data_IF_157875780561
#
_entry.id   IF_157875780561
#
_cell.length_a   1.000
_cell.length_b   1.000
_cell.length_c   1.000
_cell.angle_alpha   90.00
_cell.angle_beta   90.00
_cell.angle_gamma   90.00
#
_symmetry.space_group_name_H-M   'P 1'
#
loop_
_entity.id
_entity.type
_entity.pdbx_description
1 polymer ?
#
# COMPACT_ATOMS: atom_id res chain seq x y z
N UNK A 1 27.84 3.95 -5.36
CA UNK A 1 28.14 4.63 -4.37
C UNK A 1 28.58 3.44 -2.89
N UNK A 2 28.41 4.92 -1.51
CA UNK A 2 28.63 4.52 -0.37
C UNK A 2 27.69 4.80 0.68
N UNK A 3 26.94 4.16 1.45
CA UNK A 3 26.14 4.35 2.49
C UNK A 3 26.86 4.59 3.98
N UNK A 4 27.11 5.52 5.06
CA UNK A 4 27.36 5.02 6.18
C UNK A 4 26.21 4.13 6.94
N UNK A 5 27.08 3.17 7.70
CA UNK A 5 26.36 2.43 8.96
C UNK A 5 26.37 3.00 9.71
N UNK A 6 25.18 3.01 10.70
CA UNK A 6 25.29 3.35 11.97
C UNK A 6 24.67 2.01 13.03
N UNK A 7 25.06 2.32 13.74
CA UNK A 7 25.00 1.48 15.39
C UNK A 7 23.58 1.34 15.56
N UNK A 8 23.19 0.83 16.45
CA UNK A 8 21.97 1.02 17.87
C UNK A 8 21.92 2.03 18.25
N UNK A 9 23.44 3.23 18.94
CA UNK A 9 23.36 3.94 19.72
C UNK A 9 23.32 5.39 18.45
N UNK A 10 23.38 5.12 17.10
CA UNK A 10 23.43 5.84 16.02
C UNK A 10 24.45 6.46 15.79
N UNK A 11 25.40 5.98 16.11
CA UNK A 11 26.96 6.83 15.79
C UNK A 11 27.63 5.86 14.26
N UNK A 12 28.45 6.43 13.80
CA UNK A 12 29.03 5.90 12.59
C UNK A 12 29.69 4.57 13.34
N UNK A 13 28.98 3.08 12.29
CA UNK A 13 29.85 2.17 12.76
C UNK A 13 30.89 1.42 11.64
N UNK A 14 31.12 2.41 10.65
CA UNK A 14 31.41 1.98 8.98
C UNK A 14 30.76 2.29 7.74
N UNK A 15 30.98 1.70 6.63
CA UNK A 15 30.39 2.34 5.31
C UNK A 15 30.19 0.60 4.54
N UNK A 16 28.97 0.51 3.83
CA UNK A 16 28.90 0.05 2.59
C UNK A 16 28.73 0.55 1.63
N UNK A 17 29.36 -0.67 0.54
CA UNK A 17 28.75 -0.16 -0.92
C UNK A 17 27.60 -0.61 -1.43
N UNK A 18 27.29 0.30 -1.40
CA UNK A 18 25.57 0.37 -2.07
C UNK A 18 25.78 -0.55 -3.92
N UNK A 19 24.76 -1.54 -3.52
CA UNK A 19 24.40 -2.14 -4.98
C UNK A 19 24.05 -1.18 -6.06
N UNK A 20 24.11 -1.89 -7.28
CA UNK A 20 23.77 -1.30 -8.46
C UNK A 20 22.42 -0.97 -8.72
N UNK A 21 21.09 -2.11 -7.80
CA UNK A 21 19.94 -1.49 -8.04
C UNK A 21 19.73 -0.22 -7.51
N UNK A 22 20.48 0.51 -6.66
CA UNK A 22 20.08 1.77 -5.58
C UNK A 22 20.45 3.14 -7.16
N UNK A 23 21.61 2.78 -8.06
CA UNK A 23 21.67 3.67 -9.44
C UNK A 23 20.64 3.45 -10.21
N UNK A 24 19.46 2.60 -10.21
CA UNK A 24 18.56 2.15 -11.44
C UNK A 24 18.19 3.52 -11.96
N UNK A 25 17.86 3.11 -12.64
CA UNK A 25 17.29 4.52 -13.62
C UNK A 25 15.59 5.07 -12.86
N UNK A 26 15.41 5.97 -12.44
CA UNK A 26 13.72 6.41 -11.90
C UNK A 26 12.82 6.18 -12.98
N UNK A 27 12.09 5.25 -12.82
CA UNK A 27 10.65 4.91 -13.25
C UNK A 27 9.00 5.00 -13.14
N UNK A 28 8.97 6.66 -12.60
CA UNK A 28 7.83 6.80 -11.82
C UNK A 28 6.55 5.63 -12.55
N UNK A 29 6.09 5.55 -13.79
CA UNK A 29 5.45 4.85 -14.95
C UNK A 29 5.19 3.54 -14.83
N UNK A 30 6.56 3.01 -14.36
CA UNK A 30 6.37 1.26 -13.85
C UNK A 30 6.28 0.98 -12.64
N UNK A 31 6.64 1.69 -11.39
CA UNK A 31 6.34 1.77 -9.97
C UNK A 31 4.82 2.29 -10.13
N UNK A 32 4.17 3.19 -10.39
CA UNK A 32 2.57 3.22 -10.40
C UNK A 32 1.83 2.00 -11.31
N UNK A 33 2.58 1.71 -12.21
CA UNK A 33 1.47 0.13 -12.86
C UNK A 33 1.70 -0.91 -11.54
N UNK A 34 3.38 -1.19 -11.12
CA UNK A 34 3.59 -2.42 -10.17
C UNK A 34 2.26 -2.38 -9.11
N UNK A 35 2.44 -0.96 -7.89
CA UNK A 35 0.95 -0.70 -7.68
C UNK A 35 -0.13 -1.07 -7.85
N UNK A 36 -0.27 -0.58 -9.19
CA UNK A 36 -1.64 -0.39 -9.93
C UNK A 36 -1.97 -1.73 -9.81
N UNK A 37 -1.24 -3.23 -9.97
CA UNK A 37 -1.13 -4.28 -10.26
C UNK A 37 -1.67 -4.75 -8.99
N UNK A 38 -0.60 -4.66 -7.88
CA UNK A 38 -0.83 -5.55 -6.93
C UNK A 38 -2.05 -5.00 -5.79
N UNK A 39 -2.48 -3.40 -6.01
CA UNK A 39 -3.65 -3.53 -5.36
C UNK A 39 -4.96 -3.87 -6.08
N UNK A 40 -5.25 -3.95 -7.23
CA UNK A 40 -6.17 -4.72 -7.88
C UNK A 40 -6.04 -5.84 -7.98
N UNK A 41 -5.00 -6.89 -7.62
CA UNK A 41 -4.96 -8.45 -7.14
C UNK A 41 -5.32 -8.42 -5.78
N UNK A 42 -5.20 -8.29 -4.87
CA UNK A 42 -6.05 -8.65 -3.69
C UNK A 42 -7.69 -7.63 -3.30
N UNK A 43 -8.20 -6.91 -4.70
CA UNK A 43 -9.76 -6.87 -4.52
C UNK A 43 -10.44 -8.07 -4.41
N UNK A 44 -11.46 -8.26 -3.72
CA UNK A 44 -12.28 -9.04 -3.74
C UNK A 44 -13.60 -9.13 -4.61
N UNK A 45 -14.06 -10.31 -5.07
CA UNK A 45 -15.28 -10.47 -5.88
C UNK A 45 -16.70 -10.01 -5.11
N UNK A 46 -17.67 -9.19 -5.78
CA UNK A 46 -18.43 -8.67 -5.42
C UNK A 46 -19.70 -8.81 -6.88
N UNK A 47 -21.01 -8.65 -6.10
CA UNK A 47 -22.38 -8.89 -7.27
C UNK A 47 -23.63 -8.98 -6.37
N UNK A 48 -24.38 -8.79 -7.02
CA UNK A 48 -25.63 -8.49 -6.71
C UNK A 48 -26.66 -9.69 -6.87
N UNK A 49 -27.33 -10.44 -6.25
CA UNK A 49 -28.10 -11.52 -6.02
C UNK A 49 -28.69 -11.60 -7.46
N UNK A 50 -28.68 -12.72 -8.17
CA UNK A 50 -29.25 -12.48 -9.81
C UNK A 50 -30.38 -12.65 -9.69
N UNK A 51 -31.24 -12.99 -8.44
CA UNK A 51 -32.71 -13.08 -8.61
C UNK A 51 -33.07 -12.32 -7.84
N UNK A 52 -32.27 -11.04 -7.01
CA UNK A 52 -33.07 -9.70 -7.11
C UNK A 52 -33.97 -9.28 -8.04
N UNK A 53 -35.23 -8.79 -7.29
CA UNK A 53 -36.22 -8.03 -8.16
C UNK A 53 -36.95 -9.09 -9.27
N UNK A 54 -36.35 -10.44 -9.59
CA UNK A 54 -36.88 -11.11 -10.28
C UNK A 54 -37.87 -12.24 -9.51
N UNK A 55 -37.65 -12.53 -8.64
CA UNK A 55 -38.84 -13.27 -8.13
C UNK A 55 -39.93 -12.86 -7.61
N UNK A 56 -41.02 -12.63 -8.69
CA UNK A 56 -42.50 -12.18 -8.71
C UNK A 56 -42.85 -12.54 -10.16
N UNK A 57 -44.34 -13.02 -10.10
CA UNK A 57 -44.87 -13.39 -11.20
C UNK A 57 -45.71 -12.36 -11.96
N UNK A 58 -45.13 -11.15 -11.55
CA UNK A 58 -45.94 -9.62 -11.96
C UNK A 58 -45.90 -9.86 -13.86
N UNK A 59 -46.50 -9.32 -14.27
CA UNK A 59 -47.68 -9.53 -15.69
C UNK A 59 -47.89 -7.98 -16.32
N UNK A 60 -47.84 -7.86 -17.75
CA UNK A 60 -48.43 -6.62 -17.79
C UNK A 60 -49.77 -6.41 -17.99
N UNK A 61 -50.33 -5.83 -17.47
CA UNK A 61 -51.90 -5.34 -18.24
C UNK A 61 -52.24 -5.12 -19.92
N UNK A 62 -51.17 -4.80 -20.05
CA UNK A 62 -51.10 -4.39 -21.51
C UNK A 62 -52.07 -3.10 -21.93
N UNK A 63 -52.55 -2.70 -23.36
CA UNK A 63 -53.37 -1.29 -23.39
C UNK A 63 -54.85 -1.91 -22.75
N UNK A 64 -55.65 -0.41 -23.04
CA UNK A 64 -56.76 -0.37 -22.53
C UNK A 64 -56.83 0.13 -21.54
N UNK A 65 -56.37 0.28 -20.27
CA UNK A 65 -56.55 0.58 -18.92
C UNK A 65 -56.04 2.01 -18.72
N UNK A 66 -55.38 2.80 -19.34
CA UNK A 66 -54.97 4.09 -18.89
C UNK A 66 -53.76 3.98 -18.13
N UNK A 67 -52.92 2.82 -18.49
CA UNK A 67 -51.59 2.43 -17.93
C UNK A 67 -50.20 2.38 -18.49
N UNK A 68 -49.31 2.49 -18.16
CA UNK A 68 -48.00 2.28 -18.93
C UNK A 68 -47.70 0.33 -18.65
N UNK A 69 -47.28 -0.02 -19.48
CA UNK A 69 -47.17 -1.36 -19.85
C UNK A 69 -45.94 -1.68 -19.40
N UNK A 70 -45.91 -1.81 -17.58
CA UNK A 70 -45.23 -2.12 -16.55
C UNK A 70 -45.75 -3.42 -16.33
N UNK A 71 -45.06 -4.60 -16.15
CA UNK A 71 -45.63 -5.77 -15.19
C UNK A 71 -45.91 -5.54 -13.85
N UNK A 72 -46.88 -6.20 -13.47
CA UNK A 72 -47.53 -5.77 -12.04
C UNK A 72 -47.67 -6.61 -11.61
N UNK A 73 -47.81 -6.73 -10.15
CA UNK A 73 -48.50 -7.87 -9.03
C UNK A 73 -49.43 -6.91 -8.08
N UNK A 74 -50.50 -7.39 -7.65
CA UNK A 74 -51.17 -6.72 -6.88
C UNK A 74 -51.33 -5.43 -6.91
N UNK A 75 -51.28 -5.00 -8.57
CA UNK A 75 -51.02 -3.49 -9.18
C UNK A 75 -49.91 -2.97 -8.89
N UNK A 76 -48.86 -3.30 -8.36
CA UNK A 76 -47.85 -2.89 -7.78
C UNK A 76 -46.87 -2.97 -9.06
N UNK A 77 -45.59 -2.46 -9.66
CA UNK A 77 -45.07 -2.42 -10.51
C UNK A 77 -43.75 -3.14 -9.63
N UNK A 78 -43.17 -4.16 -10.76
CA UNK A 78 -42.13 -4.76 -10.07
C UNK A 78 -41.36 -5.42 -11.37
N UNK A 79 -39.91 -6.03 -10.99
CA UNK A 79 -39.38 -6.89 -12.11
C UNK A 79 -38.35 -5.78 -12.88
N UNK A 80 -38.98 -4.77 -13.56
CA UNK A 80 -38.13 -3.55 -14.37
C UNK A 80 -37.23 -3.16 -13.54
N UNK A 81 -36.00 -2.27 -14.29
CA UNK A 81 -35.01 -1.38 -13.48
C UNK A 81 -35.92 -0.02 -13.38
N UNK A 82 -36.64 0.72 -13.73
CA UNK A 82 -37.12 1.72 -13.38
C UNK A 82 -38.33 1.60 -12.45
N UNK A 83 -38.56 -0.04 -12.10
CA UNK A 83 -39.83 0.32 -10.71
C UNK A 83 -39.00 0.52 -9.59
N UNK A 84 -39.25 0.47 -8.61
CA UNK A 84 -39.08 0.07 -6.88
C UNK A 84 -39.25 -0.85 -6.55
N UNK A 85 -38.22 -1.60 -6.16
CA UNK A 85 -38.01 -3.13 -6.24
C UNK A 85 -37.65 -3.97 -7.14
N UNK A 86 -37.59 -3.71 -8.12
CA UNK A 86 -36.75 -3.77 -9.93
C UNK A 86 -35.92 -4.37 -9.41
N UNK A 87 -35.21 -5.35 -10.40
CA UNK A 87 -33.86 -5.83 -10.87
C UNK A 87 -33.03 -4.40 -11.20
N UNK A 88 -31.98 -4.43 -11.09
CA UNK A 88 -30.85 -3.77 -11.41
C UNK A 88 -31.05 -4.10 -12.42
N UNK A 89 -30.44 -3.11 -13.78
CA UNK A 89 -30.54 -3.31 -15.39
C UNK A 89 -29.14 -3.76 -15.26
N UNK A 90 -27.78 -3.21 -15.02
CA UNK A 90 -26.73 -3.49 -14.88
C UNK A 90 -25.82 -3.66 -13.82
N UNK A 91 -25.87 -4.96 -12.67
CA UNK A 91 -25.66 -4.66 -11.63
C UNK A 91 -23.91 -5.31 -11.45
N UNK A 92 -23.01 -4.67 -10.20
CA UNK A 92 -21.76 -5.79 -10.23
C UNK A 92 -21.86 -6.78 -10.68
N UNK A 93 -21.67 -8.08 -11.19
CA UNK A 93 -21.57 -9.34 -11.14
C UNK A 93 -19.83 -9.91 -10.42
N UNK A 94 -20.58 -10.96 -10.10
CA UNK A 94 -19.04 -11.97 -8.99
C UNK A 94 -18.28 -12.32 -10.39
N UNK A 95 -18.39 -12.78 -11.46
CA UNK A 95 -18.34 -13.28 -12.59
C UNK A 95 -16.45 -12.81 -13.24
N UNK A 96 -16.86 -11.21 -13.35
CA UNK A 96 -16.27 -10.28 -13.51
C UNK A 96 -14.37 -10.08 -12.96
N UNK A 97 -13.79 -10.32 -13.96
CA UNK A 97 -11.95 -10.55 -13.35
C UNK A 97 -11.95 -9.17 -13.42
N UNK A 98 -11.39 -9.17 -12.16
CA UNK A 98 -11.04 -7.86 -11.62
C UNK A 98 -9.23 -7.77 -11.57
N UNK A 99 -8.54 -8.58 -11.85
CA UNK A 99 -7.37 -8.79 -11.56
C UNK A 99 -6.23 -8.09 -12.90
N UNK A 100 -5.49 -7.50 -12.42
CA UNK A 100 -4.39 -7.20 -13.37
C UNK A 100 -2.93 -8.19 -13.28
N UNK A 101 -2.77 -8.52 -14.95
CA UNK A 101 -1.57 -9.11 -15.15
C UNK A 101 -0.46 -8.31 -15.42
N UNK A 102 0.68 -8.68 -14.96
CA UNK A 102 1.53 -8.08 -15.23
C UNK A 102 3.11 -9.10 -15.41
N UNK A 103 4.01 -8.65 -16.35
CA UNK A 103 5.00 -9.29 -16.69
C UNK A 103 6.50 -9.46 -16.18
N UNK A 104 6.76 -10.37 -15.22
CA UNK A 104 7.63 -10.37 -14.09
C UNK A 104 9.12 -9.25 -14.58
N UNK A 105 9.41 -9.65 -15.91
CA UNK A 105 10.37 -8.51 -15.75
C UNK A 105 10.65 -7.02 -15.82
N UNK A 106 9.26 -6.29 -15.83
CA UNK A 106 8.26 -5.22 -15.53
C UNK A 106 8.30 -4.96 -14.41
N UNK A 107 7.60 -5.71 -13.55
CA UNK A 107 7.62 -5.53 -12.10
C UNK A 107 8.75 -5.71 -11.04
N UNK A 108 10.27 -6.49 -11.43
CA UNK A 108 11.05 -6.27 -11.41
C UNK A 108 11.93 -5.17 -11.56
N UNK A 109 11.85 -4.56 -12.86
CA UNK A 109 12.67 -3.09 -13.16
C UNK A 109 11.26 -1.97 -12.23
N UNK A 110 10.26 -1.92 -12.00
CA UNK A 110 9.82 -1.39 -11.08
C UNK A 110 10.12 -1.45 -9.86
N UNK A 111 10.52 -2.38 -8.93
CA UNK A 111 10.87 -2.88 -7.94
C UNK A 111 12.33 -2.06 -7.66
N UNK A 112 13.27 -2.44 -8.60
CA UNK A 112 14.29 -1.74 -8.91
C UNK A 112 14.34 -0.23 -8.46
N UNK A 113 13.47 0.44 -9.53
CA UNK A 113 13.43 1.49 -9.61
C UNK A 113 12.89 2.45 -8.32
N UNK A 114 11.88 1.56 -7.98
CA UNK A 114 11.55 2.17 -6.31
C UNK A 114 12.56 1.78 -5.06
N UNK A 115 13.08 1.09 -5.21
CA UNK A 115 14.71 1.27 -4.39
C UNK A 115 15.51 2.03 -4.42
N UNK A 116 15.78 2.51 -5.93
CA UNK A 116 16.65 3.68 -6.35
C UNK A 116 15.71 4.81 -6.33
N UNK A 117 14.66 5.17 -6.16
CA UNK A 117 14.00 6.38 -5.20
C UNK A 117 14.27 6.32 -3.90
N UNK A 118 14.69 5.73 -2.85
CA UNK A 118 14.47 5.85 -1.79
C UNK A 118 16.23 6.43 -1.16
N UNK A 119 16.83 6.44 -1.66
CA UNK A 119 18.46 7.26 -1.80
C UNK A 119 18.57 8.71 -2.10
N UNK A 120 17.35 9.26 -2.54
CA UNK A 120 17.04 10.40 -3.28
C UNK A 120 16.13 11.34 -2.52
N UNK A 121 16.88 11.89 -1.29
CA UNK A 121 16.64 12.77 -0.13
C UNK A 121 15.08 14.21 -0.80
N UNK A 122 15.43 14.50 -2.12
CA UNK A 122 14.17 15.33 -2.67
C UNK A 122 13.16 14.60 -2.69
N UNK A 123 13.05 13.49 -3.28
CA UNK A 123 12.01 12.45 -3.69
C UNK A 123 11.58 12.34 -2.37
N UNK A 124 12.08 11.73 -0.96
CA UNK A 124 11.64 10.79 -0.12
C UNK A 124 10.93 12.65 0.66
N UNK A 125 11.47 13.76 0.92
CA UNK A 125 11.05 15.12 1.32
C UNK A 125 9.84 15.59 0.02
N UNK A 126 9.62 15.66 -1.07
CA UNK A 126 8.67 15.51 -1.38
C UNK A 126 7.28 15.25 -1.47
N UNK A 127 7.42 13.29 -1.19
CA UNK A 127 6.85 12.51 -0.81
C UNK A 127 5.94 13.17 0.80
N UNK A 128 6.72 13.80 1.44
CA UNK A 128 6.07 14.26 2.98
C UNK A 128 6.73 13.69 3.83
N UNK A 129 7.79 12.97 3.49
CA UNK A 129 8.85 12.34 4.85
C UNK A 129 9.52 13.72 5.39
N UNK A 130 9.27 13.06 7.43
CA UNK A 130 10.19 14.64 8.12
C UNK A 130 10.97 13.73 8.42
N UNK A 131 12.04 14.47 8.48
CA UNK A 131 13.69 14.03 8.82
C UNK A 131 14.60 15.03 8.89
N UNK A 132 15.48 15.44 9.39
CA UNK A 132 16.54 16.23 9.07
C UNK A 132 16.94 16.19 7.71
N UNK A 133 17.29 17.39 7.27
CA UNK A 133 17.62 17.79 5.76
C UNK A 133 19.32 17.37 5.88
N UNK A 134 19.94 16.89 6.92
CA UNK A 134 21.41 16.64 6.79
C UNK A 134 21.16 15.19 6.88
N UNK A 135 20.45 14.87 6.93
CA UNK A 135 20.57 12.96 6.90
C UNK A 135 20.71 12.50 5.82
N UNK A 136 21.92 11.62 5.14
CA UNK A 136 22.15 10.48 4.18
C UNK A 136 21.75 9.80 4.04
N UNK A 137 20.68 9.38 2.80
CA UNK A 137 20.41 9.05 1.89
C UNK A 137 20.65 7.74 1.49
N UNK A 138 20.66 6.28 1.53
CA UNK A 138 19.98 5.45 1.91
C UNK A 138 20.08 5.45 3.83
N UNK A 139 19.23 5.50 4.48
CA UNK A 139 19.94 4.65 6.23
C UNK A 139 20.22 3.50 5.89
N UNK A 140 21.28 3.09 6.74
CA UNK A 140 21.89 1.18 7.02
C UNK A 140 21.98 1.93 8.35
N UNK A 141 21.20 0.43 8.83
CA UNK A 141 21.78 0.06 10.55
C UNK A 141 22.43 -1.13 10.56
N UNK A 142 23.45 -1.89 11.80
CA UNK A 142 23.98 -2.90 11.66
C UNK A 142 22.64 -3.74 11.74
N UNK A 143 22.87 -5.65 11.20
CA UNK A 143 22.48 -6.50 11.83
C UNK A 143 21.72 -6.31 12.89
N UNK A 144 22.73 -6.05 14.00
CA UNK A 144 22.22 -6.33 15.41
C UNK A 144 20.61 -5.76 15.73
N UNK A 145 20.28 -4.77 15.05
CA UNK A 145 18.87 -4.16 15.32
C UNK A 145 17.97 -5.49 14.59
N UNK A 146 18.63 -6.66 13.75
CA UNK A 146 17.36 -7.75 13.58
C UNK A 146 17.22 -8.68 15.62
N UNK A 147 17.99 -8.13 16.16
CA UNK A 147 18.07 -8.88 17.77
C UNK A 147 17.13 -8.21 18.44
N UNK A 148 16.51 -7.11 18.21
CA UNK A 148 15.98 -6.27 18.96
C UNK A 148 14.33 -6.66 19.50
N UNK A 149 14.33 -6.88 20.53
CA UNK A 149 12.97 -7.83 21.06
C UNK A 149 11.58 -6.68 21.58
N UNK A 150 12.54 -5.44 22.15
CA UNK A 150 11.23 -4.50 22.70
C UNK A 150 11.01 -2.97 21.46
N UNK A 151 10.15 -2.65 21.28
CA UNK A 151 9.05 -1.55 20.36
C UNK A 151 10.11 -0.83 20.89
N UNK A 152 10.45 -0.34 22.33
CA UNK A 152 10.71 0.61 22.66
C UNK A 152 12.66 1.14 22.39
N UNK A 153 13.23 -0.08 22.23
CA UNK A 153 14.72 -0.49 22.18
C UNK A 153 14.47 0.40 20.40
N UNK A 154 13.64 -0.29 19.64
CA UNK A 154 13.63 0.56 18.00
C UNK A 154 13.39 1.74 18.10
N UNK A 155 12.55 1.99 18.86
CA UNK A 155 12.31 3.44 18.69
C UNK A 155 13.43 4.48 19.36
N UNK A 156 14.34 3.76 20.62
CA UNK A 156 15.45 4.68 20.49
C UNK A 156 16.71 4.48 19.42
N UNK A 157 16.44 3.73 18.44
CA UNK A 157 17.52 3.40 17.45
C UNK A 157 16.97 4.90 16.39
N UNK A 158 15.54 4.64 16.10
CA UNK A 158 14.85 5.66 15.39
C UNK A 158 15.18 7.12 15.49
N UNK A 159 15.12 7.31 16.68
CA UNK A 159 15.28 8.67 17.12
C UNK A 159 17.00 9.38 17.25
N UNK A 160 18.23 8.03 17.65
CA UNK A 160 19.48 8.04 17.48
C UNK A 160 19.60 8.47 15.67
N UNK A 161 19.07 7.61 14.97
CA UNK A 161 19.47 8.25 13.08
C UNK A 161 18.57 9.21 13.12
N UNK A 162 17.89 9.81 13.76
CA UNK A 162 17.10 11.10 13.24
C UNK A 162 15.73 11.14 12.40
N UNK A 163 15.01 9.92 13.01
CA UNK A 163 13.66 9.52 11.84
C UNK A 163 12.54 9.37 12.99
N UNK A 164 12.67 10.11 13.86
CA UNK A 164 11.60 9.84 15.20
C UNK A 164 10.64 10.82 14.61
N UNK A 165 10.66 11.94 13.91
CA UNK A 165 9.78 12.88 13.40
C UNK A 165 8.56 12.29 12.43
N UNK A 166 9.23 11.18 11.48
CA UNK A 166 8.48 10.85 10.66
C UNK A 166 7.41 10.13 11.23
N UNK A 167 7.87 9.40 12.42
CA UNK A 167 7.12 8.74 13.31
C UNK A 167 6.15 9.10 14.05
N UNK A 168 5.93 10.03 14.33
CA UNK A 168 5.51 11.64 14.87
C UNK A 168 4.24 11.86 14.47
N UNK A 169 4.72 12.42 13.28
CA UNK A 169 3.92 12.99 12.26
C UNK A 169 2.92 11.68 11.09
N UNK A 170 3.22 10.94 11.52
CA UNK A 170 1.92 9.32 11.44
C UNK A 170 1.17 9.31 12.33
N UNK A 171 1.41 9.17 14.22
CA UNK A 171 1.01 9.47 15.04
C UNK A 171 -0.06 10.75 14.94
N UNK A 172 0.19 11.72 14.72
CA UNK A 172 -0.76 13.01 14.73
C UNK A 172 -1.21 12.70 13.27
N UNK A 173 -1.25 12.27 12.67
CA UNK A 173 -1.61 12.52 10.54
C UNK A 173 -3.16 11.48 11.19
N UNK A 174 -2.90 10.75 11.97
CA UNK A 174 -4.30 9.23 12.42
C UNK A 174 -5.37 10.33 12.38
N UNK A 175 -6.27 9.97 11.27
CA UNK A 175 -7.51 10.45 11.03
C UNK A 175 -8.44 9.81 11.00
N UNK A 176 -10.02 10.36 11.78
CA UNK A 176 -11.30 9.03 10.73
C UNK A 176 -11.72 9.52 9.73
N UNK A 177 -11.00 8.25 8.41
CA UNK A 177 -11.74 8.90 7.04
C UNK A 177 -13.19 9.31 6.98
N UNK A 178 -13.08 10.06 6.00
CA UNK A 178 -14.30 10.75 5.65
C UNK A 178 -15.14 9.49 4.09
N UNK A 179 -16.54 9.47 4.79
CA UNK A 179 -17.51 8.65 4.15
C UNK A 179 -17.88 7.51 4.68
N UNK A 180 -18.54 6.38 3.85
CA UNK A 180 -19.35 5.08 4.79
C UNK A 180 -18.23 4.44 4.76
N UNK A 181 -16.69 4.68 4.61
CA UNK A 181 -15.94 3.46 4.43
C UNK A 181 -15.75 2.69 6.09
N UNK A 182 -15.99 3.53 7.28
CA UNK A 182 -15.84 3.53 8.63
C UNK A 182 -17.09 2.08 9.44
N UNK A 183 -18.62 2.08 8.22
CA UNK A 183 -19.05 1.16 8.43
C UNK A 183 -18.69 -0.18 8.22
N UNK A 184 -17.81 -0.10 7.24
CA UNK A 184 -17.25 -1.62 6.54
C UNK A 184 -15.68 -1.79 7.20
N UNK A 185 -15.75 -1.78 8.26
CA UNK A 185 -14.04 -1.90 9.54
C UNK A 185 -13.05 -0.71 8.85
N UNK A 186 -13.11 0.15 8.14
CA UNK A 186 -12.32 0.79 7.65
C UNK A 186 -11.94 2.71 7.89
N UNK A 187 -12.87 2.44 9.45
CA UNK A 187 -12.66 3.76 10.17
C UNK A 187 -11.65 4.48 10.28
N UNK A 188 -10.27 4.53 10.16
CA UNK A 188 -8.63 5.21 10.43
C UNK A 188 -8.43 5.07 9.11
N UNK A 189 -7.53 6.35 8.95
CA UNK A 189 -6.37 6.09 8.14
C UNK A 189 -5.06 6.78 8.75
N UNK A 190 -4.04 5.99 8.59
CA UNK A 190 -3.03 7.10 9.58
C UNK A 190 -1.51 6.63 7.97
N UNK A 191 -1.14 8.00 7.83
CA UNK A 191 0.22 7.88 7.13
C UNK A 191 1.26 7.05 7.46
N UNK A 192 1.78 6.62 5.80
CA UNK A 192 3.24 5.83 5.89
C UNK A 192 4.41 6.39 6.18
N UNK A 193 5.33 5.97 7.09
CA UNK A 193 6.16 6.60 7.60
C UNK A 193 7.21 5.64 7.13
N UNK A 194 8.51 5.70 8.20
CA UNK A 194 9.84 4.88 7.75
C UNK A 194 9.36 2.88 7.32
N UNK A 195 9.99 2.86 6.48
CA UNK A 195 9.98 1.24 5.88
C UNK A 195 11.20 0.53 6.47
N UNK A 196 11.26 -0.30 7.59
CA UNK A 196 12.39 -1.01 8.03
C UNK A 196 12.14 -2.46 6.97
N UNK A 197 13.55 -2.79 6.51
CA UNK A 197 14.28 -3.98 5.84
C UNK A 197 14.95 -4.59 6.70
N UNK A 198 14.51 -5.66 6.79
CA UNK A 198 15.46 -7.02 7.38
C UNK A 198 15.98 -8.10 6.54
N UNK A 199 16.83 -8.71 6.56
CA UNK A 199 17.30 -9.75 5.73
C UNK A 199 16.52 -11.18 6.06
N UNK A 200 16.35 -11.54 7.40
CA UNK A 200 16.10 -12.86 8.26
C UNK A 200 14.00 -12.53 8.12
N UNK A 201 14.28 -11.64 9.31
CA UNK A 201 12.38 -11.95 9.59
C UNK A 201 12.25 -10.54 9.09
N UNK A 202 10.75 -10.22 8.97
CA UNK A 202 10.44 -8.75 9.74
C UNK A 202 10.41 -8.62 11.06
N UNK A 203 11.49 -7.29 11.31
CA UNK A 203 11.24 -6.72 12.71
C UNK A 203 10.51 -7.07 13.44
N UNK A 204 9.91 -7.55 14.47
CA UNK A 204 9.35 -7.73 15.68
C UNK A 204 8.91 -6.40 16.52
N UNK A 205 9.60 -5.61 17.04
CA UNK A 205 10.22 -4.35 17.65
C UNK A 205 9.77 -3.58 16.87
N UNK A 206 9.62 -3.47 15.66
CA UNK A 206 9.39 -1.72 14.68
C UNK A 206 7.98 -2.31 14.29
N UNK A 207 7.28 -3.31 13.99
CA UNK A 207 6.34 -3.43 13.33
C UNK A 207 4.81 -2.29 14.18
N UNK A 208 5.15 -1.83 15.35
CA UNK A 208 4.24 -2.02 16.07
C UNK A 208 4.19 -0.21 16.29
N UNK A 209 5.43 0.86 15.53
CA UNK A 209 5.23 1.87 15.83
C UNK A 209 4.58 2.42 14.56
N UNK A 210 3.93 3.98 14.66
CA UNK A 210 3.15 4.51 14.21
C UNK A 210 3.76 5.06 12.98
N UNK A 211 2.44 3.79 11.61
CA UNK A 211 3.09 3.98 10.23
C UNK A 211 4.23 3.51 9.83
N UNK A 212 4.91 2.99 10.79
CA UNK A 212 6.06 2.23 10.39
C UNK A 212 5.59 0.64 9.59
N UNK A 213 6.24 0.01 8.75
CA UNK A 213 6.24 -0.81 7.95
C UNK A 213 7.22 -1.92 8.08
N UNK A 214 7.76 -2.98 7.98
CA UNK A 214 8.45 -3.66 8.23
C UNK A 214 8.04 -5.10 6.72
N UNK A 215 9.46 -5.07 6.25
CA UNK A 215 9.55 -6.01 5.11
C UNK A 215 11.06 -6.87 4.89
N UNK A 216 11.03 -8.31 4.38
CA UNK A 216 12.36 -8.25 4.36
C UNK A 216 12.99 -8.28 2.49
N UNK A 217 14.52 -8.58 2.73
CA UNK A 217 15.04 -7.73 1.51
C UNK A 217 14.36 -8.96 0.58
N UNK A 218 14.70 -10.19 0.70
CA UNK A 218 13.90 -11.38 -0.13
C UNK A 218 12.55 -11.20 -0.64
N UNK A 219 11.39 -10.48 -0.07
CA UNK A 219 10.25 -10.08 -0.42
C UNK A 219 9.88 -8.60 -0.24
N UNK A 220 10.45 -7.88 -0.05
CA UNK A 220 9.93 -6.26 -0.19
C UNK A 220 9.56 -5.98 -1.09
N UNK A 221 8.43 -5.50 -1.89
CA UNK A 221 7.65 -5.07 -3.14
C UNK A 221 7.92 -3.88 -3.58
N UNK A 222 6.92 -3.58 -4.68
CA UNK A 222 6.88 -1.60 -5.08
C UNK A 222 5.92 -1.34 -4.33
N UNK A 223 4.91 -1.61 -3.43
CA UNK A 223 4.06 -0.89 -2.74
C UNK A 223 4.46 -1.07 -1.21
N UNK A 224 5.48 -1.95 -0.78
CA UNK A 224 6.01 -1.28 0.22
C UNK A 224 7.11 -0.25 0.11
N UNK A 225 7.73 -0.01 -0.60
CA UNK A 225 8.78 1.35 -1.34
C UNK A 225 7.99 2.25 -2.23
N UNK A 226 7.02 1.98 -2.36
CA UNK A 226 5.79 3.11 -2.73
C UNK A 226 4.68 3.09 -2.78
N UNK A 227 4.27 3.65 -1.33
CA UNK A 227 2.58 3.05 -0.80
C UNK A 227 1.69 3.92 -1.53
N UNK A 228 1.05 3.67 -2.23
CA UNK A 228 0.03 4.44 -3.13
C UNK A 228 0.60 5.02 -4.34
N UNK A 229 1.59 4.78 -4.70
CA UNK A 229 2.28 4.80 -6.55
C UNK A 229 2.85 5.98 -6.34
N UNK A 230 3.01 6.19 -4.96
CA UNK A 230 3.87 7.57 -4.54
C UNK A 230 5.64 6.75 -4.21
N UNK A 231 6.79 7.23 -5.31
CA UNK A 231 8.07 6.59 -4.98
C UNK A 231 8.76 7.61 -4.07
N UNK A 232 9.68 7.10 -3.09
CA UNK A 232 10.67 7.96 -2.18
C UNK A 232 10.07 8.14 -1.06
N UNK A 233 9.72 6.34 -0.44
CA UNK A 233 9.77 6.19 0.39
C UNK A 233 10.91 6.20 1.53
N UNK A 234 10.72 6.80 3.21
CA UNK A 234 11.91 7.18 3.87
C UNK A 234 12.48 5.54 4.42
N UNK A 235 13.10 4.83 4.19
CA UNK A 235 13.67 3.69 4.03
C UNK A 235 15.07 2.99 5.34
N UNK A 236 14.86 2.39 5.77
CA UNK A 236 16.07 1.63 7.05
C UNK A 236 16.14 0.59 6.68
N UNK A 237 17.28 0.38 6.49
CA UNK A 237 17.94 -1.10 6.04
C UNK A 237 19.27 -1.90 6.78
N UNK A 238 18.69 -2.83 6.75
CA UNK A 238 19.98 -4.00 7.55
C UNK A 238 21.11 -3.77 6.59
N UNK A 239 22.35 -4.17 7.51
CA UNK A 239 23.53 -4.28 6.49
C UNK A 239 23.86 -5.50 5.27
N UNK A 240 23.07 -6.55 6.04
CA UNK A 240 22.54 -7.91 5.26
C UNK A 240 21.51 -7.31 4.56
N UNK A 241 20.39 -6.98 4.74
CA UNK A 241 19.43 -6.53 3.49
C UNK A 241 20.04 -5.58 1.98
N UNK A 242 20.75 -4.79 2.52
CA UNK A 242 21.47 -3.49 1.23
C UNK A 242 22.31 -4.94 0.68
N UNK A 243 22.78 -5.92 1.16
CA UNK A 243 23.60 -6.94 0.13
C UNK A 243 22.56 -7.77 -0.25
N UNK A 244 21.48 -8.31 0.57
CA UNK A 244 20.22 -9.35 -0.12
C UNK A 244 19.95 -8.44 -1.31
N UNK A 245 19.12 -7.24 -1.55
CA UNK A 245 18.85 -6.56 -2.54
C UNK A 245 19.29 -6.25 -3.29
N UNK A 246 20.58 -6.37 -3.74
CA UNK A 246 21.21 -6.66 -5.11
C UNK A 246 20.92 -7.57 -5.96
N UNK A 247 20.26 -8.64 -5.71
CA UNK A 247 19.90 -9.58 -6.77
C UNK A 247 18.63 -9.55 -6.79
N UNK A 248 17.71 -8.95 -6.53
CA UNK A 248 16.26 -8.59 -6.56
C UNK A 248 15.99 -8.15 -8.34
#
# INVERSE_FOLDING_TARGET
MNATVHDLDGDEAGSVELPAVFDTAFRPDLIGRAVGAAQANRKQAYGADEFAGLRTPAESFGSGRGLAHVPRSENVARRVPHAVSGRAAHPPKAEKDQTKKLNDKERQLAIRSAIAATTDAELVAERGHAFDEDLDLPLVVSDEFEDLEKTQEALGVLEAVGVDADIERAEEGRSVRAGQGKARGRKYRQPKSVLVVTSEEPSRAARNLAGVDVATAGEVNAEDLAPGAHPGRLTLWTESAVSEVADR
#
